data_IF_259895177543
#
_entry.id   IF_259895177543
#
_cell.length_a   1.000
_cell.length_b   1.000
_cell.length_c   1.000
_cell.angle_alpha   90.00
_cell.angle_beta   90.00
_cell.angle_gamma   90.00
#
_symmetry.space_group_name_H-M   'P 1'
#
loop_
_entity.id
_entity.type
_entity.pdbx_description
1 polymer ?
#
# COMPACT_ATOMS: atom_id res chain seq x y z
N UNK A 1 1.89 -24.48 32.77
CA UNK A 1 1.09 -24.64 31.87
C UNK A 1 -0.02 -23.64 31.45
N UNK A 2 0.25 -22.17 31.20
CA UNK A 2 -0.57 -20.84 31.12
C UNK A 2 -0.71 -21.01 29.78
N UNK A 3 -1.85 -21.37 29.02
CA UNK A 3 -2.32 -21.01 27.82
C UNK A 3 -2.60 -19.43 27.48
N UNK A 4 -1.75 -18.99 26.54
CA UNK A 4 -2.39 -17.40 26.53
C UNK A 4 -3.22 -17.93 25.17
N UNK A 5 -4.04 -16.51 26.07
CA UNK A 5 -5.47 -16.78 25.34
C UNK A 5 -5.18 -15.66 23.91
N UNK A 6 -5.62 -16.34 22.72
CA UNK A 6 -5.64 -15.70 21.35
C UNK A 6 -6.28 -14.72 21.06
N UNK A 7 -7.38 -14.05 21.58
CA UNK A 7 -8.53 -13.51 21.29
C UNK A 7 -8.43 -11.87 21.47
N UNK A 8 -7.11 -11.40 22.21
CA UNK A 8 -6.84 -9.61 22.88
C UNK A 8 -6.57 -9.29 20.98
N UNK A 9 -4.92 -10.08 20.54
CA UNK A 9 -4.12 -9.33 19.48
C UNK A 9 -5.06 -9.22 18.11
N UNK A 10 -5.93 -10.21 17.99
CA UNK A 10 -6.10 -10.24 16.44
C UNK A 10 -7.79 -9.51 16.05
N UNK A 11 -8.61 -8.97 17.56
CA UNK A 11 -9.16 -7.61 17.68
C UNK A 11 -8.84 -6.71 17.25
N UNK A 12 -7.62 -6.28 18.33
CA UNK A 12 -6.75 -5.13 18.33
C UNK A 12 -6.36 -4.70 16.62
N UNK A 13 -5.63 -5.65 16.14
CA UNK A 13 -5.00 -5.66 14.77
C UNK A 13 -6.16 -5.61 13.61
N UNK A 14 -6.87 -6.28 13.59
CA UNK A 14 -8.08 -6.18 12.76
C UNK A 14 -8.49 -4.42 12.77
N UNK A 15 -8.51 -3.91 14.05
CA UNK A 15 -9.32 -2.32 14.01
C UNK A 15 -7.99 -1.39 13.59
N UNK A 16 -7.28 -1.64 14.14
CA UNK A 16 -5.92 -1.13 13.32
C UNK A 16 -5.64 -1.39 11.90
N UNK A 17 -6.13 -2.28 11.02
CA UNK A 17 -6.22 -2.38 9.99
C UNK A 17 -7.30 -1.86 9.36
N UNK A 18 -8.74 -1.83 10.10
CA UNK A 18 -9.92 -1.19 9.37
C UNK A 18 -10.10 0.40 9.38
N UNK A 19 -8.97 0.86 10.17
CA UNK A 19 -9.02 2.72 10.65
C UNK A 19 -7.71 2.87 9.49
N UNK A 20 -6.27 2.07 8.95
CA UNK A 20 -5.40 2.58 7.66
C UNK A 20 -6.40 1.89 7.26
N UNK A 21 -6.75 1.06 6.65
CA UNK A 21 -7.52 1.13 5.26
C UNK A 21 -8.99 1.83 4.83
N UNK A 22 -9.15 2.82 6.12
CA UNK A 22 -10.42 4.00 5.99
C UNK A 22 -9.81 5.36 5.72
N UNK A 23 -8.25 5.88 6.46
CA UNK A 23 -6.60 6.74 6.03
C UNK A 23 -7.04 6.60 4.42
N UNK A 24 -6.82 5.26 4.00
CA UNK A 24 -5.95 4.92 2.45
C UNK A 24 -7.37 5.37 2.04
N UNK A 25 -8.62 5.54 2.26
CA UNK A 25 -9.82 5.58 0.92
C UNK A 25 -10.00 6.81 1.10
N UNK A 26 -9.74 7.89 2.15
CA UNK A 26 -9.41 9.52 2.57
C UNK A 26 -8.98 9.99 1.43
N UNK A 27 -7.77 9.42 1.10
CA UNK A 27 -6.31 9.55 1.44
C UNK A 27 -6.76 8.68 -0.57
N UNK A 28 -7.05 8.46 -1.03
CA UNK A 28 -7.73 8.13 -2.34
C UNK A 28 -8.60 8.87 -2.93
N UNK A 29 -9.80 9.36 -2.35
CA UNK A 29 -10.21 10.32 -2.66
C UNK A 29 -9.99 11.80 -2.98
N UNK A 30 -8.98 12.00 -1.93
CA UNK A 30 -8.09 13.27 -1.98
C UNK A 30 -7.54 13.30 -3.67
N UNK A 31 -6.81 12.26 -4.00
CA UNK A 31 -5.88 12.23 -5.13
C UNK A 31 -7.36 11.57 -6.30
N UNK A 32 -8.28 11.55 -6.30
CA UNK A 32 -9.41 11.52 -7.56
C UNK A 32 -9.72 12.66 -7.75
N UNK A 33 -9.92 14.09 -6.80
CA UNK A 33 -9.80 15.36 -6.75
C UNK A 33 -8.96 15.71 -7.71
N UNK A 34 -7.79 15.60 -8.26
CA UNK A 34 -6.58 16.38 -8.40
C UNK A 34 -6.64 15.46 -10.34
N UNK A 35 -6.47 16.50 -11.02
CA UNK A 35 -6.19 15.84 -12.70
C UNK A 35 -4.96 15.80 -13.39
N UNK A 36 -4.14 16.35 -12.77
CA UNK A 36 -2.46 16.18 -12.62
C UNK A 36 -1.71 15.01 -12.46
N UNK A 37 -1.25 14.21 -13.08
CA UNK A 37 0.17 13.44 -12.63
C UNK A 37 1.09 13.83 -12.09
N UNK A 38 1.50 14.77 -12.06
CA UNK A 38 2.15 15.42 -11.29
C UNK A 38 1.87 16.11 -9.96
N UNK A 39 0.56 16.90 -10.12
CA UNK A 39 0.25 17.27 -8.78
C UNK A 39 -0.32 16.00 -7.87
N UNK A 40 -0.71 14.38 -8.57
CA UNK A 40 -1.12 13.62 -7.58
C UNK A 40 0.59 12.84 -6.75
N UNK A 41 1.19 13.29 -7.74
CA UNK A 41 2.75 13.00 -7.28
C UNK A 41 3.38 13.88 -5.35
N UNK A 42 2.87 14.87 -5.71
CA UNK A 42 3.11 15.78 -4.90
C UNK A 42 2.22 15.84 -3.58
N UNK A 43 0.82 15.57 -3.60
CA UNK A 43 0.06 15.14 -3.12
C UNK A 43 0.17 14.04 -2.52
N UNK A 44 0.66 12.68 -3.08
CA UNK A 44 1.08 11.50 -2.57
C UNK A 44 2.08 11.67 -1.35
N UNK A 45 3.00 12.21 -2.00
CA UNK A 45 4.37 12.42 -1.54
C UNK A 45 4.56 13.19 -0.01
N UNK A 46 2.72 14.45 0.29
CA UNK A 46 2.59 14.80 1.16
C UNK A 46 1.89 14.26 2.47
N UNK A 47 1.03 13.09 1.37
CA UNK A 47 0.35 11.85 2.50
C UNK A 47 0.70 10.64 2.89
N UNK A 48 2.26 10.50 2.69
CA UNK A 48 3.23 9.24 2.98
C UNK A 48 3.56 8.98 4.51
N UNK A 49 4.08 10.46 4.51
CA UNK A 49 4.37 10.70 6.40
C UNK A 49 3.55 10.20 7.45
N UNK A 50 2.17 9.94 6.79
CA UNK A 50 1.20 9.94 7.78
C UNK A 50 0.60 7.95 7.86
N UNK A 51 1.51 7.59 7.16
CA UNK A 51 1.33 6.04 6.92
C UNK A 51 2.45 5.61 7.58
N UNK A 52 3.90 6.38 7.76
CA UNK A 52 5.40 5.77 8.10
C UNK A 52 4.52 4.82 9.15
N UNK A 53 4.27 5.12 10.28
CA UNK A 53 3.77 4.16 11.60
C UNK A 53 3.59 2.47 11.16
N UNK A 54 2.55 2.97 10.09
CA UNK A 54 1.96 1.40 9.24
C UNK A 54 2.83 0.80 8.53
N UNK A 55 3.81 1.71 7.83
CA UNK A 55 4.71 0.73 6.89
C UNK A 55 5.91 0.57 8.18
N UNK A 56 6.85 0.90 8.93
CA UNK A 56 7.40 0.54 9.88
C UNK A 56 7.14 -0.46 10.61
N UNK A 57 5.49 -0.49 11.67
CA UNK A 57 5.12 -1.33 12.28
C UNK A 57 4.94 -3.11 11.28
N UNK A 58 4.33 -3.15 9.89
CA UNK A 58 4.00 -4.08 9.12
C UNK A 58 5.73 -4.60 8.78
N UNK A 59 6.31 -4.15 8.85
CA UNK A 59 7.97 -3.77 7.91
C UNK A 59 8.76 -4.85 9.08
N UNK A 60 8.59 -4.59 10.66
CA UNK A 60 8.99 -4.84 11.61
C UNK A 60 8.71 -6.17 11.97
N UNK A 61 7.39 -6.43 11.86
CA UNK A 61 6.36 -7.68 11.96
C UNK A 61 7.17 -8.76 11.20
N UNK A 62 7.13 -8.50 10.24
CA UNK A 62 7.91 -9.54 9.36
C UNK A 62 7.02 -10.46 9.15
N UNK A 63 6.00 -10.30 9.36
CA UNK A 63 4.83 -11.26 9.47
C UNK A 63 3.96 -11.58 7.79
N UNK A 64 4.91 -11.41 6.80
CA UNK A 64 4.31 -11.64 5.57
C UNK A 64 2.78 -11.36 4.92
N UNK A 65 1.81 -10.88 5.95
CA UNK A 65 0.42 -11.36 5.57
C UNK A 65 0.41 -9.97 4.30
N UNK A 66 -0.70 -10.60 3.68
CA UNK A 66 -0.79 -9.50 2.49
C UNK A 66 -1.94 -8.06 2.97
N UNK A 67 -1.27 -7.39 2.29
CA UNK A 67 -1.30 -6.19 3.37
C UNK A 67 -1.63 -4.83 1.74
N UNK A 68 -2.66 -4.66 1.80
CA UNK A 68 -3.37 -3.70 0.75
C UNK A 68 -2.89 -2.00 0.33
N UNK A 69 -2.93 -1.58 1.76
CA UNK A 69 -2.12 -0.99 2.22
C UNK A 69 -0.85 -0.56 1.91
N UNK A 70 0.01 -1.59 2.53
CA UNK A 70 1.46 -1.51 2.10
C UNK A 70 1.89 -1.62 0.87
N UNK A 71 0.93 -2.03 -0.12
CA UNK A 71 1.56 -2.94 -0.90
C UNK A 71 1.07 -1.06 -2.18
N UNK A 72 -0.24 -0.65 -1.79
CA UNK A 72 -0.65 0.66 -2.58
C UNK A 72 0.66 1.50 -2.03
N UNK A 73 1.00 1.88 -0.87
CA UNK A 73 1.89 3.07 -0.28
C UNK A 73 3.17 2.78 -1.08
N UNK A 74 3.83 1.46 -1.90
CA UNK A 74 5.25 1.05 -2.68
C UNK A 74 4.79 1.96 -3.96
N UNK A 75 3.33 1.56 -4.72
CA UNK A 75 3.29 2.19 -5.45
C UNK A 75 3.32 3.64 -5.33
N UNK A 76 2.54 4.48 -4.24
CA UNK A 76 2.67 5.86 -4.56
C UNK A 76 4.34 6.12 -4.22
N UNK A 77 5.14 5.92 -3.45
CA UNK A 77 6.08 5.58 -3.52
C UNK A 77 7.06 5.83 -4.76
N UNK A 78 6.78 4.60 -5.58
CA UNK A 78 7.21 4.84 -7.08
C UNK A 78 7.20 6.03 -7.37
N UNK A 79 5.53 6.26 -7.96
CA UNK A 79 4.90 7.42 -8.23
C UNK A 79 5.28 9.08 -7.99
N UNK A 80 6.25 9.31 -6.74
CA UNK A 80 6.17 10.14 -6.42
C UNK A 80 8.06 10.50 -6.35
N UNK A 81 8.57 9.68 -6.49
CA UNK A 81 9.80 9.22 -6.66
C UNK A 81 10.44 9.21 -5.92
N UNK A 82 9.87 8.61 -4.72
CA UNK A 82 10.94 8.25 -3.37
C UNK A 82 11.31 6.61 -3.73
N UNK A 83 12.03 7.12 -4.41
CA UNK A 83 12.67 5.20 -4.66
C UNK A 83 13.36 4.33 -3.14
N UNK A 84 14.00 5.19 -1.84
CA UNK A 84 14.33 4.42 -0.91
C UNK A 84 13.34 3.64 -0.14
N UNK A 85 12.05 4.65 0.20
CA UNK A 85 11.01 3.98 0.37
C UNK A 85 10.24 2.83 -0.33
N UNK A 86 10.22 2.90 -1.85
CA UNK A 86 9.55 2.33 -2.59
C UNK A 86 10.42 0.30 -2.85
N UNK A 87 12.11 0.62 -2.55
CA UNK A 87 12.80 -0.44 -2.36
C UNK A 87 12.81 -1.09 -0.78
N UNK A 88 12.31 -0.26 0.03
CA UNK A 88 12.27 -0.57 1.38
C UNK A 88 10.93 -1.42 1.97
N UNK A 89 9.99 -0.92 1.01
CA UNK A 89 8.64 -2.45 0.88
C UNK A 89 8.32 -3.07 -0.01
N UNK A 90 9.21 -2.72 -1.45
CA UNK A 90 9.49 -3.89 -2.26
C UNK A 90 10.24 -4.80 -2.23
N UNK A 91 11.18 -4.81 -1.43
CA UNK A 91 11.96 -5.64 -0.70
C UNK A 91 11.40 -6.62 0.42
N UNK A 92 10.66 -6.09 1.15
CA UNK A 92 9.08 -7.09 2.00
C UNK A 92 8.22 -7.82 0.87
N UNK A 93 8.02 -6.99 -0.26
CA UNK A 93 7.19 -7.30 -1.14
C UNK A 93 7.47 -8.71 -1.57
N UNK A 94 8.94 -8.79 -2.03
CA UNK A 94 9.24 -9.89 -2.73
C UNK A 94 9.95 -11.12 -2.02
N UNK A 95 10.41 -10.43 -0.59
CA UNK A 95 10.78 -11.71 0.21
C UNK A 95 9.77 -12.10 0.76
N UNK A 96 8.66 -12.00 0.90
CA UNK A 96 6.93 -12.40 1.06
C UNK A 96 6.14 -13.09 -0.01
N UNK A 97 6.17 -12.50 -1.08
CA UNK A 97 6.18 -13.10 -2.21
C UNK A 97 4.55 -12.87 -2.21
N UNK A 98 3.97 -11.36 -1.81
CA UNK A 98 3.28 -11.19 -1.68
C UNK A 98 2.54 -10.30 -3.33
N UNK A 99 1.07 -10.58 -3.55
CA UNK A 99 0.72 -10.31 -4.70
C UNK A 99 0.75 -8.54 -4.42
N UNK A 100 1.15 -7.85 -5.59
CA UNK A 100 0.84 -6.68 -6.35
C UNK A 100 -0.79 -6.19 -5.95
N UNK A 101 -1.18 -4.95 -5.72
CA UNK A 101 -2.63 -4.81 -5.99
C UNK A 101 -3.02 -4.99 -7.67
N UNK A 102 -4.01 -5.23 -7.80
CA UNK A 102 -4.49 -5.64 -9.36
C UNK A 102 -4.50 -4.67 -10.65
N UNK A 103 -4.47 -3.16 -9.47
CA UNK A 103 -4.38 -2.05 -10.47
C UNK A 103 -3.05 -1.94 -11.11
N UNK A 104 -1.74 -2.51 -10.41
CA UNK A 104 -0.75 -2.72 -10.84
C UNK A 104 -0.31 -3.14 -12.24
N UNK A 105 -0.67 -4.74 -12.49
CA UNK A 105 -0.78 -4.92 -13.73
C UNK A 105 -1.77 -4.37 -14.89
N UNK A 106 -2.52 -3.42 -14.82
CA UNK A 106 -3.48 -2.77 -15.93
C UNK A 106 -2.83 -2.47 -16.39
N UNK A 107 -1.90 -0.92 -16.24
CA UNK A 107 -1.33 -0.02 -16.86
C UNK A 107 -0.36 -0.58 -17.81
N UNK A 108 0.84 -1.61 -17.41
CA UNK A 108 1.28 -2.57 -18.44
C UNK A 108 0.78 -3.16 -19.03
N UNK A 109 -0.48 -3.46 -19.65
CA UNK A 109 -0.62 -4.77 -20.68
C UNK A 109 -2.17 -4.10 -21.38
N UNK A 110 -2.73 -2.65 -21.17
CA UNK A 110 -3.44 -1.80 -21.81
C UNK A 110 -3.23 -1.31 -23.08
N UNK A 111 -2.17 -2.16 -23.39
CA UNK A 111 -1.31 -1.63 -24.78
C UNK A 111 -1.46 -3.17 -26.18
N UNK A 112 -2.33 -2.74 -27.22
CA UNK A 112 -2.42 -3.88 -27.89
C UNK A 112 -3.12 -5.11 -27.73
N UNK A 113 -4.96 -4.93 -27.47
CA UNK A 113 -5.61 -5.94 -28.65
C UNK A 113 -6.95 -5.40 -29.18
N UNK A 114 -7.46 -4.63 -30.04
CA UNK A 114 -8.98 -4.54 -30.20
C UNK A 114 -9.07 -3.66 -31.80
N UNK A 115 -7.96 -3.72 -32.78
CA UNK A 115 -8.11 -2.63 -33.69
C UNK A 115 -8.90 -3.86 -34.56
N UNK A 116 -10.22 -3.08 -34.89
CA UNK A 116 -11.43 -3.48 -36.32
C UNK A 116 -10.19 -4.68 -37.36
N UNK A 117 -11.00 -5.92 -37.65
CA UNK A 117 -11.29 -6.34 -39.06
C UNK A 117 -12.42 -7.67 -38.79
#
# INVERSE_FOLDING_TARGET
MQGLRPGKKTLVERTAHEQILHRLRLAQARLKGIQSKAAKAVAKKELLPEFEGWIEGTLDSDNGRPDEVITTLMVWAVDCGDLPLALRIGEYVVRHNLSLPDNFGRDAADGTHGRNL
#
